data_IF_088709958722
#
_entry.id   IF_088709958722
#
_cell.length_a   1.000
_cell.length_b   1.000
_cell.length_c   1.000
_cell.angle_alpha   90.00
_cell.angle_beta   90.00
_cell.angle_gamma   90.00
#
_symmetry.space_group_name_H-M   'P 1'
#
loop_
_entity.id
_entity.type
_entity.pdbx_description
1 polymer ?
#
# COMPACT_ATOMS: atom_id res chain seq x y z
N UNK A 1 -41.38 -12.98 -10.39
CA UNK A 1 -41.63 -13.95 -11.18
C UNK A 1 -41.21 -13.33 -12.43
N UNK A 2 -42.03 -11.80 -13.41
CA UNK A 2 -42.45 -11.65 -14.23
C UNK A 2 -41.18 -11.00 -15.11
N UNK A 3 -40.45 -10.47 -14.07
CA UNK A 3 -38.95 -10.10 -14.60
C UNK A 3 -38.20 -11.34 -14.89
N UNK A 4 -38.16 -12.00 -13.80
CA UNK A 4 -37.24 -13.52 -14.20
C UNK A 4 -37.37 -14.15 -15.75
N UNK A 5 -38.59 -14.35 -15.41
CA UNK A 5 -39.11 -15.08 -17.14
C UNK A 5 -38.89 -13.83 -18.12
N UNK A 6 -38.89 -12.67 -17.72
CA UNK A 6 -38.99 -11.80 -19.24
C UNK A 6 -37.48 -11.55 -19.50
N UNK A 7 -36.56 -11.96 -18.78
CA UNK A 7 -35.09 -11.62 -19.01
C UNK A 7 -34.30 -13.32 -18.97
N UNK A 8 -35.04 -14.21 -19.46
CA UNK A 8 -34.89 -15.62 -19.33
C UNK A 8 -34.20 -16.18 -18.03
N UNK A 9 -34.20 -15.83 -17.41
CA UNK A 9 -33.43 -16.66 -16.22
C UNK A 9 -33.97 -17.21 -15.66
N UNK A 10 -35.07 -18.19 -15.58
CA UNK A 10 -35.29 -19.40 -15.21
C UNK A 10 -34.56 -20.35 -16.40
N UNK A 11 -34.33 -20.28 -17.65
CA UNK A 11 -33.35 -21.00 -18.34
C UNK A 11 -32.25 -21.05 -17.99
N UNK A 12 -32.02 -19.84 -17.76
CA UNK A 12 -30.26 -19.46 -17.45
C UNK A 12 -29.52 -20.57 -15.80
N UNK A 13 -30.53 -20.28 -15.33
CA UNK A 13 -30.20 -20.87 -13.72
C UNK A 13 -30.67 -21.35 -12.94
N UNK A 14 -31.66 -22.48 -14.22
CA UNK A 14 -32.84 -23.51 -13.52
C UNK A 14 -33.93 -22.95 -12.34
N UNK A 15 -34.80 -24.24 -12.20
CA UNK A 15 -35.63 -23.86 -11.22
C UNK A 15 -34.87 -24.16 -9.61
N UNK A 16 -33.85 -23.18 -9.60
CA UNK A 16 -33.41 -23.09 -7.79
C UNK A 16 -33.94 -21.47 -7.83
N UNK A 17 -34.98 -21.01 -8.03
CA UNK A 17 -35.69 -19.83 -7.60
C UNK A 17 -35.92 -19.76 -6.58
N UNK A 18 -36.93 -21.18 -5.76
CA UNK A 18 -36.95 -21.19 -4.11
C UNK A 18 -35.76 -21.49 -3.34
N UNK A 19 -34.89 -22.22 -3.87
CA UNK A 19 -33.28 -22.16 -2.97
C UNK A 19 -32.98 -20.57 -2.62
N UNK A 20 -33.36 -19.84 -3.72
CA UNK A 20 -32.90 -18.83 -3.31
C UNK A 20 -33.59 -17.93 -2.79
N UNK A 21 -35.24 -17.63 -2.66
CA UNK A 21 -36.18 -16.92 -2.25
C UNK A 21 -36.00 -17.10 -0.73
N UNK A 22 -35.41 -17.80 -0.16
CA UNK A 22 -35.46 -18.26 1.23
C UNK A 22 -34.43 -17.84 2.05
N UNK A 23 -32.99 -17.81 0.62
CA UNK A 23 -31.69 -17.13 1.36
C UNK A 23 -31.67 -15.08 1.95
N UNK A 24 -30.65 -15.54 3.37
CA UNK A 24 -30.58 -14.15 3.64
C UNK A 24 -29.55 -13.56 2.83
N UNK A 25 -29.81 -12.29 2.90
CA UNK A 25 -29.41 -11.17 2.13
C UNK A 25 -27.74 -10.79 3.13
N UNK A 26 -26.77 -10.69 1.91
CA UNK A 26 -25.30 -10.69 2.59
C UNK A 26 -24.66 -9.45 2.10
N UNK A 27 -24.24 -8.29 2.91
CA UNK A 27 -23.36 -7.39 2.63
C UNK A 27 -22.16 -7.66 2.24
N UNK A 28 -21.48 -7.89 1.22
CA UNK A 28 -20.06 -7.85 1.33
C UNK A 28 -19.10 -7.01 1.22
N UNK A 29 -19.49 -5.56 1.33
CA UNK A 29 -19.39 -4.65 1.64
C UNK A 29 -18.67 -4.25 3.52
N UNK A 30 -19.58 -4.99 4.34
CA UNK A 30 -18.96 -4.47 5.50
C UNK A 30 -18.51 -5.76 5.78
N UNK A 31 -17.62 -7.03 4.88
CA UNK A 31 -16.86 -8.05 5.20
C UNK A 31 -15.42 -7.73 4.67
N UNK A 32 -15.89 -6.18 4.15
CA UNK A 32 -14.44 -5.94 3.16
C UNK A 32 -13.77 -4.37 3.89
N UNK A 33 -14.60 -3.92 4.54
CA UNK A 33 -14.23 -3.00 5.54
C UNK A 33 -14.53 -3.47 7.15
N UNK A 34 -13.47 -3.04 7.95
CA UNK A 34 -13.01 -3.08 9.27
C UNK A 34 -12.84 -1.69 10.17
N UNK A 35 -13.15 -1.75 11.37
CA UNK A 35 -12.57 -0.78 12.06
C UNK A 35 -11.02 -0.29 11.88
N UNK A 36 -10.67 0.78 11.64
CA UNK A 36 -9.27 0.78 11.54
C UNK A 36 -8.42 1.78 12.32
N UNK A 37 -7.63 1.66 13.11
CA UNK A 37 -6.58 2.78 14.21
C UNK A 37 -5.34 2.94 13.49
N UNK A 38 -4.86 4.15 13.72
CA UNK A 38 -4.26 4.90 13.48
C UNK A 38 -2.82 5.20 14.33
N UNK A 39 -1.50 5.23 14.67
CA UNK A 39 -0.68 5.43 15.93
C UNK A 39 0.69 5.87 14.98
N UNK A 40 0.32 7.17 16.21
CA UNK A 40 1.50 8.21 15.38
C UNK A 40 2.39 8.43 16.44
N UNK A 41 3.56 8.36 16.83
CA UNK A 41 5.03 8.06 17.90
C UNK A 41 6.04 8.92 17.45
N UNK A 42 6.42 10.30 17.71
CA UNK A 42 7.61 10.82 17.68
C UNK A 42 8.52 11.09 19.19
N UNK A 43 9.48 10.94 18.96
CA UNK A 43 10.69 11.05 19.96
C UNK A 43 11.43 12.02 19.26
N UNK A 44 11.72 13.40 19.85
CA UNK A 44 12.61 14.12 20.18
C UNK A 44 13.82 14.58 20.88
N UNK A 45 15.12 14.57 20.56
CA UNK A 45 16.18 14.71 21.70
C UNK A 45 17.24 15.63 20.76
N UNK A 46 16.87 16.77 21.92
CA UNK A 46 18.13 17.85 21.53
C UNK A 46 18.92 18.34 22.49
N UNK A 47 20.31 18.11 22.38
CA UNK A 47 21.32 18.44 23.32
C UNK A 47 22.60 19.55 23.07
N UNK A 48 23.22 19.81 23.09
CA UNK A 48 24.59 20.55 22.90
C UNK A 48 25.05 21.42 23.42
N UNK A 49 25.82 21.81 23.05
CA UNK A 49 27.10 23.40 23.86
C UNK A 49 26.98 24.45 23.07
N UNK A 50 27.54 25.70 23.71
CA UNK A 50 27.85 26.61 22.80
C UNK A 50 28.28 26.14 21.32
N UNK A 51 29.17 25.77 21.43
CA UNK A 51 29.58 25.38 19.83
C UNK A 51 28.81 24.27 18.97
N UNK A 52 28.17 23.24 19.64
CA UNK A 52 27.52 22.17 18.96
C UNK A 52 26.19 22.19 19.25
N UNK A 53 25.61 22.02 18.27
CA UNK A 53 23.78 21.26 18.45
C UNK A 53 23.90 20.61 17.90
N UNK A 54 22.90 19.83 17.91
CA UNK A 54 22.31 18.32 18.17
C UNK A 54 20.99 17.93 18.40
N UNK A 55 20.04 17.53 17.31
CA UNK A 55 18.54 17.55 17.07
C UNK A 55 18.69 16.23 16.45
N UNK A 56 17.84 15.40 16.89
CA UNK A 56 17.73 13.77 16.65
C UNK A 56 16.16 13.67 16.53
N UNK A 57 15.40 13.08 15.84
CA UNK A 57 14.26 12.54 15.91
C UNK A 57 14.03 11.36 15.60
N UNK A 58 12.71 10.87 16.15
CA UNK A 58 12.56 9.26 15.24
C UNK A 58 10.89 9.38 15.48
N UNK A 59 10.37 8.91 13.87
CA UNK A 59 8.68 9.18 13.87
C UNK A 59 8.24 7.47 13.53
N UNK A 60 7.43 6.75 14.27
CA UNK A 60 6.48 5.72 13.45
C UNK A 60 5.40 6.28 13.43
N UNK A 61 4.63 5.87 12.37
CA UNK A 61 3.34 6.35 11.81
C UNK A 61 3.05 4.63 11.73
N UNK A 62 2.15 4.37 12.16
CA UNK A 62 1.30 2.98 11.71
C UNK A 62 -0.33 3.70 11.42
N UNK A 63 -0.87 3.12 10.11
CA UNK A 63 -2.01 3.78 9.46
C UNK A 63 -2.56 2.69 9.45
N UNK A 64 -3.99 1.55 9.56
CA UNK A 64 -4.35 0.27 9.30
C UNK A 64 -5.57 1.04 8.28
N UNK A 65 -5.59 0.52 7.10
CA UNK A 65 -6.47 0.86 6.68
C UNK A 65 -7.93 0.41 6.79
N UNK A 66 -9.10 0.86 6.20
CA UNK A 66 -10.04 0.47 6.40
C UNK A 66 -11.18 -0.66 5.94
N UNK A 67 -10.04 -0.75 4.45
CA UNK A 67 -10.34 -1.82 4.28
C UNK A 67 -9.34 -3.25 4.51
N UNK A 68 -10.03 -3.93 4.15
CA UNK A 68 -8.76 -5.39 5.08
C UNK A 68 -7.83 -5.90 3.84
N UNK A 69 -6.78 -6.03 4.57
CA UNK A 69 -5.41 -6.45 4.00
C UNK A 69 -4.86 -4.80 3.57
N UNK A 70 -5.27 -3.75 3.97
CA UNK A 70 -4.78 -2.58 3.68
C UNK A 70 -3.96 -1.79 5.05
N UNK A 71 -3.00 -0.58 4.58
CA UNK A 71 -2.42 -0.38 5.69
C UNK A 71 -0.55 0.26 5.19
N UNK A 72 -0.63 1.67 5.89
CA UNK A 72 0.20 2.15 5.54
C UNK A 72 0.97 2.43 7.16
N UNK A 73 2.56 2.25 7.02
CA UNK A 73 3.45 2.25 7.84
C UNK A 73 4.60 2.99 7.40
N UNK A 74 5.05 4.30 8.31
CA UNK A 74 6.35 4.91 8.22
C UNK A 74 7.29 5.30 9.03
N UNK A 75 8.48 4.67 9.19
CA UNK A 75 9.60 4.79 9.90
C UNK A 75 10.36 6.03 9.41
N UNK A 76 10.79 6.88 10.23
CA UNK A 76 11.45 8.06 9.57
C UNK A 76 12.74 8.80 10.79
N UNK A 77 13.64 8.73 10.70
CA UNK A 77 14.54 9.64 11.20
C UNK A 77 15.19 10.71 10.63
N UNK A 78 15.74 11.42 11.38
CA UNK A 78 16.02 12.88 11.22
C UNK A 78 17.26 13.45 12.29
N UNK A 79 18.39 13.58 11.42
CA UNK A 79 19.60 13.99 12.40
C UNK A 79 19.89 15.25 11.72
N UNK A 80 20.27 16.24 12.41
CA UNK A 80 20.72 17.57 12.71
C UNK A 80 21.87 18.03 13.28
N UNK A 81 23.09 18.37 12.58
CA UNK A 81 23.85 18.93 13.37
C UNK A 81 24.55 20.17 13.13
N UNK A 82 24.74 20.78 14.24
CA UNK A 82 25.40 22.13 13.47
C UNK A 82 27.08 22.49 14.91
N UNK A 83 27.56 22.24 14.06
CA UNK A 83 29.42 22.21 14.58
C UNK A 83 29.88 23.80 14.42
N UNK A 84 30.25 24.35 15.77
CA UNK A 84 31.15 25.29 15.35
C UNK A 84 32.96 24.97 15.14
N UNK A 85 33.34 24.97 14.32
CA UNK A 85 34.67 24.57 14.00
C UNK A 85 35.70 25.50 14.57
N UNK A 86 35.83 26.25 14.04
CA UNK A 86 36.52 27.58 14.25
C UNK A 86 35.82 28.83 14.70
N UNK A 87 35.87 30.34 14.90
CA UNK A 87 35.69 31.60 14.92
C UNK A 87 35.50 31.44 13.56
N UNK A 88 34.03 31.95 13.09
CA UNK A 88 33.52 32.04 11.85
C UNK A 88 33.23 30.84 10.80
N UNK A 89 33.94 29.77 11.00
CA UNK A 89 33.98 28.48 10.77
C UNK A 89 32.88 27.34 10.82
N UNK A 90 31.49 27.05 10.97
CA UNK A 90 30.43 26.39 11.08
C UNK A 90 30.28 24.99 10.05
N UNK A 91 29.88 23.92 10.22
CA UNK A 91 29.67 22.60 9.90
C UNK A 91 28.30 22.48 10.25
N UNK A 92 27.15 22.21 9.09
CA UNK A 92 26.06 22.46 8.99
C UNK A 92 26.13 20.30 8.60
N UNK A 93 25.10 19.79 9.10
CA UNK A 93 24.47 18.23 8.45
C UNK A 93 23.12 18.03 8.67
N UNK A 94 22.33 17.71 7.52
CA UNK A 94 20.83 17.44 8.11
C UNK A 94 20.98 15.93 7.26
N UNK A 95 20.50 15.00 8.08
CA UNK A 95 20.50 13.82 7.10
C UNK A 95 19.09 12.96 7.99
N UNK A 96 18.45 12.64 6.79
CA UNK A 96 17.37 11.99 6.47
C UNK A 96 16.99 10.99 6.54
N UNK A 97 16.38 9.33 6.88
CA UNK A 97 16.05 8.03 6.45
C UNK A 97 14.69 8.22 6.92
N UNK A 98 13.74 7.56 5.63
CA UNK A 98 12.13 7.11 6.11
C UNK A 98 12.43 6.51 4.87
N UNK A 99 11.51 5.14 5.56
CA UNK A 99 11.12 4.15 5.17
C UNK A 99 9.29 3.81 5.23
N UNK A 100 8.62 3.56 4.05
CA UNK A 100 7.45 3.59 4.13
C UNK A 100 7.41 2.03 3.51
N UNK A 101 6.08 1.19 4.11
CA UNK A 101 5.55 0.03 3.60
C UNK A 101 3.93 0.51 3.28
N UNK A 102 3.49 -0.01 2.44
CA UNK A 102 2.47 0.05 2.27
C UNK A 102 1.65 -0.98 1.35
N UNK A 103 0.68 -1.82 2.21
CA UNK A 103 -0.06 -2.77 2.04
C UNK A 103 -1.48 -2.43 1.11
N UNK A 104 -1.56 -3.37 0.13
CA UNK A 104 -2.78 -3.49 -0.36
C UNK A 104 -3.48 -2.01 -1.53
N UNK A 105 -2.47 -1.47 -2.05
CA UNK A 105 -2.86 -1.07 -2.98
C UNK A 105 -4.07 -1.23 -4.03
N UNK A 106 -4.86 -0.82 -3.86
CA UNK A 106 -6.33 -1.53 -4.90
C UNK A 106 -5.62 -0.21 -6.03
N UNK A 107 -4.70 -1.14 -6.65
CA UNK A 107 -4.97 -1.06 -8.29
C UNK A 107 -5.43 -1.95 -9.43
N UNK A 108 -6.04 -1.59 -10.12
CA UNK A 108 -6.47 -2.36 -10.82
C UNK A 108 -6.26 -3.00 -11.89
N UNK A 109 -4.92 -3.56 -11.32
CA UNK A 109 -4.09 -4.53 -11.98
C UNK A 109 -4.44 -5.48 -13.25
N UNK A 110 -5.59 -6.18 -13.10
CA UNK A 110 -6.09 -7.41 -13.77
C UNK A 110 -7.48 -6.76 -14.57
N UNK A 111 -7.75 -5.82 -15.13
CA UNK A 111 -8.63 -5.10 -15.74
C UNK A 111 -9.95 -5.56 -14.83
N UNK A 112 -10.10 -6.22 -13.61
CA UNK A 112 -11.30 -6.45 -12.85
C UNK A 112 -11.73 -5.21 -12.22
N UNK A 113 -11.26 -4.12 -12.01
CA UNK A 113 -11.66 -2.45 -11.42
C UNK A 113 -10.78 -3.38 -9.89
N UNK A 114 -11.73 -1.64 -9.04
CA UNK A 114 -11.13 -1.93 -7.62
C UNK A 114 -11.52 -3.18 -7.01
N UNK A 115 -10.91 -3.81 -5.87
CA UNK A 115 -11.49 -4.92 -4.93
C UNK A 115 -12.46 -4.68 -4.34
N UNK A 116 -12.98 -3.56 -3.54
CA UNK A 116 -13.52 -2.77 -3.34
C UNK A 116 -15.12 -2.71 -4.16
N UNK A 117 -14.78 -2.05 -5.58
CA UNK A 117 -16.24 -2.49 -6.29
C UNK A 117 -16.09 -3.84 -6.45
N UNK A 118 -15.80 -4.92 -6.63
CA UNK A 118 -16.42 -6.26 -6.96
C UNK A 118 -17.14 -6.71 -5.50
N UNK A 119 -16.98 -6.08 -4.21
CA UNK A 119 -18.04 -6.44 -3.29
C UNK A 119 -19.18 -5.44 -4.13
N UNK A 120 -18.90 -4.41 -4.56
CA UNK A 120 -20.60 -4.23 -5.27
C UNK A 120 -21.03 -4.26 -6.08
N UNK A 121 -20.12 -5.05 -7.04
CA UNK A 121 -20.77 -5.77 -8.36
C UNK A 121 -21.20 -7.59 -7.81
N UNK A 122 -20.88 -8.00 -6.72
CA UNK A 122 -20.67 -9.21 -6.49
C UNK A 122 -22.41 -9.38 -6.03
N UNK A 123 -23.02 -11.18 -6.03
CA UNK A 123 -24.25 -10.91 -5.55
C UNK A 123 -24.45 -10.68 -4.03
N UNK A 124 -25.60 -9.94 -3.37
CA UNK A 124 -25.78 -10.38 -2.10
C UNK A 124 -26.61 -11.41 -1.79
N UNK A 125 -26.16 -12.53 -1.89
CA UNK A 125 -26.22 -13.46 -0.94
C UNK A 125 -25.47 -14.86 -1.06
N UNK A 126 -25.48 -15.77 0.28
CA UNK A 126 -24.85 -16.37 0.33
C UNK A 126 -25.08 -17.99 -0.21
N UNK A 127 -24.14 -18.86 -0.88
CA UNK A 127 -24.59 -20.05 -1.55
C UNK A 127 -24.97 -21.39 -0.53
N UNK A 128 -25.83 -21.98 -1.50
CA UNK A 128 -26.67 -23.10 0.23
C UNK A 128 -25.05 -24.24 -0.41
N UNK A 129 -24.16 -23.76 -0.82
CA UNK A 129 -23.31 -25.01 -0.70
C UNK A 129 -21.69 -24.95 -0.44
N UNK A 130 -22.39 -24.48 1.07
CA UNK A 130 -21.62 -24.23 2.11
C UNK A 130 -20.05 -22.92 1.93
N UNK A 131 -19.70 -22.88 2.37
CA UNK A 131 -18.32 -21.79 2.34
C UNK A 131 -18.01 -21.05 1.33
N UNK A 132 -18.84 -20.41 0.80
CA UNK A 132 -19.11 -19.97 -0.65
C UNK A 132 -17.95 -20.05 -2.12
N UNK A 133 -16.92 -20.26 -2.02
CA UNK A 133 -15.75 -20.21 -2.24
C UNK A 133 -15.86 -21.44 -3.56
N UNK A 134 -16.12 -22.50 -2.68
CA UNK A 134 -16.04 -24.20 -3.86
C UNK A 134 -17.28 -24.45 -4.54
N UNK A 135 -18.49 -23.63 -4.25
CA UNK A 135 -19.56 -23.99 -5.24
C UNK A 135 -19.91 -22.76 -6.63
N UNK A 136 -19.31 -22.02 -6.04
CA UNK A 136 -19.05 -20.76 -7.26
C UNK A 136 -18.06 -21.26 -8.66
N UNK A 137 -17.15 -21.65 -8.05
CA UNK A 137 -16.05 -22.36 -8.89
C UNK A 137 -16.51 -23.40 -9.38
N UNK A 138 -17.21 -24.37 -8.64
CA UNK A 138 -18.03 -25.59 -9.45
C UNK A 138 -18.78 -25.64 -10.44
N UNK A 139 -19.63 -24.46 -10.31
CA UNK A 139 -20.74 -23.85 -11.46
C UNK A 139 -20.48 -23.28 -12.20
N UNK A 140 -19.12 -22.93 -12.24
CA UNK A 140 -18.06 -22.51 -13.77
C UNK A 140 -18.47 -23.20 -15.15
N UNK A 141 -19.78 -22.99 -15.41
CA UNK A 141 -20.25 -23.36 -16.60
C UNK A 141 -19.45 -21.95 -17.16
N UNK A 142 -18.99 -22.02 -18.33
CA UNK A 142 -18.52 -20.87 -19.10
C UNK A 142 -19.27 -20.29 -19.73
N UNK A 143 -20.28 -19.63 -18.65
CA UNK A 143 -21.24 -18.63 -19.14
C UNK A 143 -21.83 -18.00 -18.42
N UNK A 144 -21.44 -17.97 -17.15
CA UNK A 144 -21.62 -16.60 -15.74
C UNK A 144 -20.81 -16.64 -15.56
N UNK A 145 -20.82 -14.35 -16.41
CA UNK A 145 -19.54 -14.34 -15.34
C UNK A 145 -20.03 -13.86 -13.85
N UNK A 146 -19.94 -14.54 -13.04
CA UNK A 146 -20.06 -14.82 -11.67
C UNK A 146 -18.30 -14.49 -10.90
N UNK A 147 -18.48 -13.16 -10.54
CA UNK A 147 -17.16 -12.74 -10.07
C UNK A 147 -16.59 -13.26 -8.97
N UNK A 148 -15.45 -13.51 -8.66
CA UNK A 148 -15.13 -14.19 -7.78
C UNK A 148 -15.30 -13.42 -6.04
N UNK A 149 -15.39 -13.90 -5.24
CA UNK A 149 -15.96 -13.66 -3.65
C UNK A 149 -14.83 -12.97 -3.68
N UNK A 150 -15.85 -11.68 -3.22
CA UNK A 150 -14.79 -9.95 -2.75
C UNK A 150 -13.40 -10.26 -1.87
N UNK A 151 -13.89 -11.21 -0.82
CA UNK A 151 -13.52 -11.41 0.60
C UNK A 151 -12.27 -12.50 0.26
N UNK A 152 -12.40 -12.95 -0.39
CA UNK A 152 -11.65 -14.41 -0.62
C UNK A 152 -10.32 -13.81 -1.67
N UNK A 153 -10.98 -12.78 -3.04
CA UNK A 153 -10.80 -12.39 -3.61
C UNK A 153 -8.99 -11.33 -3.13
N UNK A 154 -9.45 -10.67 -2.02
CA UNK A 154 -9.04 -9.66 -1.34
C UNK A 154 -7.93 -10.83 -0.56
N UNK A 155 -8.04 -11.95 0.35
CA UNK A 155 -7.23 -12.73 0.89
C UNK A 155 -6.18 -13.28 -0.34
N UNK A 156 -6.65 -13.67 -1.17
CA UNK A 156 -5.67 -14.59 -2.38
C UNK A 156 -4.43 -13.73 -2.86
N UNK A 157 -5.08 -12.27 -2.62
CA UNK A 157 -4.00 -11.10 -3.17
C UNK A 157 -3.37 -10.73 -1.89
N UNK A 158 -1.73 -10.39 -2.26
CA UNK A 158 -1.17 -9.54 -1.62
C UNK A 158 -0.49 -8.62 -2.58
N UNK A 159 -0.35 -7.65 -2.33
CA UNK A 159 -0.09 -6.49 -2.88
C UNK A 159 1.35 -5.31 -2.00
N UNK A 160 2.34 -5.63 -1.65
CA UNK A 160 3.23 -5.09 -1.04
C UNK A 160 4.08 -4.26 -1.83
N UNK A 161 3.90 -3.03 -0.89
CA UNK A 161 5.42 -1.81 -1.07
C UNK A 161 6.25 -1.16 -0.41
N UNK A 162 7.34 -1.30 -0.67
CA UNK A 162 8.67 -1.04 0.71
C UNK A 162 9.40 0.20 -0.48
N UNK A 163 9.02 1.57 0.29
CA UNK A 163 10.23 2.64 -0.26
C UNK A 163 10.96 3.06 0.82
N UNK A 164 12.02 3.60 0.15
CA UNK A 164 12.92 3.96 1.42
C UNK A 164 14.01 5.17 0.63
N UNK A 165 13.87 6.42 1.46
CA UNK A 165 14.56 6.96 0.81
C UNK A 165 15.59 7.31 1.95
N UNK A 166 17.06 8.24 1.34
CA UNK A 166 17.58 8.57 2.35
C UNK A 166 18.18 10.07 1.46
N UNK A 167 18.23 10.78 2.39
CA UNK A 167 18.89 12.32 2.32
C UNK A 167 19.33 12.85 3.13
N UNK A 168 21.33 13.64 2.13
CA UNK A 168 21.86 14.22 3.56
C UNK A 168 22.48 15.43 2.82
N UNK A 169 22.02 16.19 3.86
CA UNK A 169 22.99 17.73 3.39
C UNK A 169 23.99 18.40 4.32
N UNK A 170 25.13 18.29 3.76
CA UNK A 170 26.04 19.18 4.21
C UNK A 170 26.58 20.38 4.15
N UNK A 171 26.72 21.16 4.69
CA UNK A 171 26.96 22.56 4.38
C UNK A 171 28.23 23.44 5.54
N UNK A 172 29.14 23.91 4.79
CA UNK A 172 30.66 24.88 5.67
C UNK A 172 29.97 26.03 5.58
N UNK A 173 29.89 26.67 6.78
CA UNK A 173 29.32 28.24 6.31
C UNK A 173 30.86 28.87 7.13
N UNK A 174 31.84 29.70 6.28
CA UNK A 174 32.91 30.77 6.87
C UNK A 174 32.44 31.73 6.11
N UNK A 175 32.68 32.81 7.41
CA UNK A 175 32.69 34.02 7.52
C UNK A 175 34.59 34.11 7.57
N UNK A 176 34.59 34.80 6.78
CA UNK A 176 36.48 34.61 5.91
C UNK A 176 36.79 35.88 6.78
N UNK A 177 36.30 37.39 6.52
CA UNK A 177 36.63 38.73 7.06
C UNK A 177 35.02 39.14 7.85
N UNK A 178 34.89 39.82 8.58
CA UNK A 178 33.81 40.59 8.94
C UNK A 178 33.16 41.22 7.95
N UNK A 179 31.48 40.87 7.63
CA UNK A 179 30.71 41.06 6.43
C UNK A 179 31.13 40.25 5.08
N UNK A 180 32.35 39.42 5.31
CA UNK A 180 32.16 38.27 4.16
C UNK A 180 31.96 36.84 4.46
N UNK A 181 31.05 36.31 3.84
CA UNK A 181 30.58 35.07 3.86
C UNK A 181 30.53 34.12 3.04
N UNK A 182 31.51 33.13 3.22
CA UNK A 182 31.12 31.83 2.00
C UNK A 182 30.34 30.93 2.46
N UNK A 183 29.59 30.50 1.55
CA UNK A 183 28.82 28.94 1.94
C UNK A 183 29.15 27.81 1.10
N UNK A 184 29.72 26.72 1.37
CA UNK A 184 29.95 25.08 0.75
C UNK A 184 28.52 24.75 1.22
N UNK A 185 28.00 24.20 -0.15
CA UNK A 185 26.86 22.86 0.22
C UNK A 185 27.03 21.90 -0.59
N UNK A 186 27.37 20.20 0.29
CA UNK A 186 26.91 19.12 -0.30
C UNK A 186 25.34 18.40 -0.23
N UNK A 187 25.04 17.82 -1.06
CA UNK A 187 23.53 17.27 -0.80
C UNK A 187 23.91 15.72 -1.69
N UNK A 188 23.42 14.85 -0.76
CA UNK A 188 22.80 13.49 -1.82
C UNK A 188 21.87 13.23 -1.22
N UNK A 189 21.05 12.56 -2.41
CA UNK A 189 19.71 11.77 -2.00
C UNK A 189 19.92 10.38 -3.04
N UNK A 190 19.60 9.54 -2.38
CA UNK A 190 19.00 8.23 -3.29
C UNK A 190 17.51 7.73 -2.44
N UNK A 191 17.08 7.01 -3.21
CA UNK A 191 15.97 5.95 -3.36
C UNK A 191 15.83 5.06 -3.90
N UNK A 192 14.88 4.08 -3.22
CA UNK A 192 14.47 2.95 -4.18
C UNK A 192 13.02 2.54 -3.27
N UNK A 193 12.31 1.63 -3.99
CA UNK A 193 11.34 1.17 -4.30
C UNK A 193 11.20 0.10 -4.52
N UNK A 194 10.55 -0.89 -4.00
CA UNK A 194 10.54 -2.15 -3.68
C UNK A 194 8.89 -2.85 -4.37
N UNK A 195 8.19 -3.15 -5.42
CA UNK A 195 6.55 -3.42 -4.71
C UNK A 195 7.20 -5.16 -5.22
N UNK A 196 5.79 -6.03 -4.16
CA UNK A 196 5.85 -7.55 -4.92
C UNK A 196 4.08 -7.36 -4.19
N UNK A 197 3.61 -8.69 -5.68
CA UNK A 197 2.51 -8.54 -5.86
C UNK A 197 2.30 -10.13 -6.05
N UNK A 198 1.27 -10.87 -5.27
CA UNK A 198 1.20 -12.24 -5.21
C UNK A 198 -0.07 -12.87 -5.15
N UNK A 199 -0.86 -13.82 -5.72
CA UNK A 199 -1.69 -13.88 -6.32
C UNK A 199 -1.54 -15.46 -6.23
N UNK A 200 -2.48 -16.17 -5.31
CA UNK A 200 -2.45 -17.83 -4.70
C UNK A 200 -2.91 -18.22 -5.65
N UNK A 201 -3.87 -17.25 -6.67
CA UNK A 201 -4.97 -18.30 -8.01
C UNK A 201 -5.94 -18.62 -6.98
N UNK A 202 -6.32 -18.78 -5.68
CA UNK A 202 -7.30 -19.96 -5.42
C UNK A 202 -8.64 -18.64 -5.89
N UNK A 203 -8.69 -17.41 -5.82
CA UNK A 203 -9.76 -16.82 -5.70
C UNK A 203 -10.03 -16.27 -7.58
N UNK A 204 -9.72 -17.16 -8.38
CA UNK A 204 -8.98 -16.70 -9.64
C UNK A 204 -10.15 -17.41 -10.16
N UNK A 205 -11.32 -17.10 -10.97
CA UNK A 205 -12.22 -17.46 -11.93
C UNK A 205 -11.80 -18.13 -12.83
N UNK A 206 -10.63 -17.96 -13.38
CA UNK A 206 -9.74 -18.01 -14.77
C UNK A 206 -9.42 -19.72 -14.48
N UNK A 207 -9.89 -20.31 -15.45
CA UNK A 207 -9.47 -21.65 -15.57
C UNK A 207 -7.96 -21.75 -16.08
N UNK A 208 -6.99 -21.13 -16.15
CA UNK A 208 -5.75 -20.71 -16.80
C UNK A 208 -5.05 -20.44 -15.56
N UNK A 209 -5.57 -20.33 -14.14
CA UNK A 209 -4.82 -20.15 -13.21
C UNK A 209 -4.69 -20.96 -11.87
N UNK A 210 -4.02 -22.12 -12.58
CA UNK A 210 -4.03 -23.37 -11.28
C UNK A 210 -2.43 -22.74 -10.17
N UNK A 211 -1.68 -21.77 -10.49
CA UNK A 211 -0.67 -21.72 -10.32
C UNK A 211 -0.54 -20.19 -9.94
N UNK A 212 -0.04 -20.28 -8.28
CA UNK A 212 -0.01 -18.56 -7.93
C UNK A 212 1.38 -18.13 -8.67
N UNK A 213 0.55 -16.95 -8.36
CA UNK A 213 1.79 -15.63 -9.71
C UNK A 213 2.23 -14.54 -8.61
N UNK A 214 4.04 -14.79 -8.61
CA UNK A 214 4.70 -13.71 -8.35
C UNK A 214 5.46 -12.74 -9.29
N UNK A 215 5.26 -11.13 -8.72
CA UNK A 215 5.83 -10.57 -9.43
C UNK A 215 6.56 -10.12 -8.42
N UNK A 216 7.87 -9.01 -8.60
CA UNK A 216 8.49 -8.38 -8.07
C UNK A 216 9.24 -7.34 -8.61
N UNK A 217 8.83 -6.08 -8.60
CA UNK A 217 9.05 -4.65 -8.78
C UNK A 217 10.67 -4.23 -7.88
N UNK A 218 11.43 -4.00 -8.58
CA UNK A 218 12.43 -3.26 -7.49
C UNK A 218 13.16 -1.83 -8.83
N UNK A 219 13.10 -0.54 -8.10
CA UNK A 219 12.99 0.84 -9.00
C UNK A 219 13.75 1.50 -8.12
N UNK A 220 14.72 2.20 -8.58
CA UNK A 220 15.73 2.87 -8.02
C UNK A 220 15.96 4.15 -8.44
N UNK A 221 15.33 5.41 -7.80
CA UNK A 221 15.69 6.47 -8.31
C UNK A 221 16.68 7.40 -8.10
N UNK A 222 17.19 7.90 -9.28
CA UNK A 222 18.53 8.40 -9.76
C UNK A 222 18.83 9.77 -8.58
N UNK A 223 19.88 10.07 -8.41
CA UNK A 223 19.68 11.55 -7.99
C UNK A 223 19.48 12.44 -9.01
N UNK A 224 18.98 14.05 -8.81
CA UNK A 224 18.56 15.04 -9.30
C UNK A 224 19.85 15.60 -9.59
N UNK A 225 21.02 15.49 -9.36
CA UNK A 225 22.46 15.62 -9.48
C UNK A 225 23.30 14.87 -10.29
N UNK A 226 22.99 13.56 -10.31
CA UNK A 226 23.75 12.56 -11.51
C UNK A 226 23.77 13.51 -12.86
N UNK A 227 25.23 13.10 -13.45
CA UNK A 227 25.40 13.71 -14.25
C UNK A 227 24.41 13.24 -15.58
N UNK A 228 24.02 13.46 -16.35
CA UNK A 228 23.69 12.70 -17.33
C UNK A 228 24.61 12.38 -18.54
N UNK A 229 25.32 11.42 -18.47
CA UNK A 229 26.10 10.55 -18.88
C UNK A 229 25.87 10.49 -21.05
#
# INVERSE_FOLDING_TARGET
DQMASYFGLGEKYGNHYSEYANMDSHNWTDDMLRTASAQNHNVTINGGSEKTKISFSVNYLNDDGIKIKSGYERFSTNLKLKQELAKGLSFELDARYVSTNVEGKDEARSGRGSLLSSAYQYRPIDTPLGNGDDALFQMGSKNIEVGANPVGLTNAITDLTNRQNIRANAALNWEIIKGLKARTEFAIGHGWSEGKYYDDGSASSADNFTRGYKYCLLYTSPSPRDPKT
#
